data_IF_601201181885
#
_entry.id   IF_601201181885
#
_cell.length_a   1.000
_cell.length_b   1.000
_cell.length_c   1.000
_cell.angle_alpha   90.00
_cell.angle_beta   90.00
_cell.angle_gamma   90.00
#
_symmetry.space_group_name_H-M   'P 1'
#
loop_
_entity.id
_entity.type
_entity.pdbx_description
1 polymer ?
#
# COMPACT_ATOMS: atom_id res chain seq x y z
N UNK A 1 8.66 7.04 1.45
CA UNK A 1 6.56 7.07 1.01
C UNK A 1 6.75 6.22 -0.33
N UNK A 2 7.57 6.68 -1.21
CA UNK A 2 7.52 5.90 -2.72
C UNK A 2 7.59 4.80 -2.68
N UNK A 3 7.47 3.43 -2.19
CA UNK A 3 7.26 1.98 -1.67
C UNK A 3 5.94 1.97 -1.33
N UNK A 4 4.97 2.75 -1.41
CA UNK A 4 3.45 2.71 -1.26
C UNK A 4 2.65 2.57 -2.23
N UNK A 5 3.50 3.74 -3.40
CA UNK A 5 2.89 4.01 -4.66
C UNK A 5 2.09 3.09 -5.75
N UNK A 6 2.67 2.08 -5.60
CA UNK A 6 2.42 1.16 -6.60
C UNK A 6 1.03 0.47 -5.46
N UNK A 7 1.28 0.08 -4.28
CA UNK A 7 -0.32 -0.47 -3.48
C UNK A 7 -1.54 0.87 -3.49
N UNK A 8 -1.37 2.19 -4.31
CA UNK A 8 -2.26 2.88 -3.95
C UNK A 8 -2.77 3.31 -5.21
N UNK A 9 -1.89 3.38 -6.42
CA UNK A 9 -2.55 3.39 -7.83
C UNK A 9 -3.71 2.13 -7.95
N UNK A 10 -2.76 0.71 -7.27
CA UNK A 10 -3.85 -0.31 -7.50
C UNK A 10 -5.09 -0.40 -6.79
N UNK A 11 -5.26 0.36 -5.45
CA UNK A 11 -6.46 0.99 -4.76
C UNK A 11 -7.34 1.96 -5.57
N UNK A 12 -6.76 2.84 -6.13
CA UNK A 12 -7.22 3.97 -6.66
C UNK A 12 -7.71 3.28 -8.44
N UNK A 13 -7.56 2.57 -8.96
CA UNK A 13 -7.97 1.48 -10.02
C UNK A 13 -9.52 0.78 -9.58
N UNK A 14 -9.26 0.24 -8.21
CA UNK A 14 -10.04 -0.88 -7.69
C UNK A 14 -11.48 0.36 -7.02
N UNK A 15 -11.41 1.61 -6.38
CA UNK A 15 -12.12 2.23 -5.84
C UNK A 15 -12.76 2.35 -7.65
N UNK A 16 -12.24 3.09 -8.68
CA UNK A 16 -12.88 3.46 -10.00
C UNK A 16 -13.43 2.39 -10.60
N UNK A 17 -13.13 0.89 -10.25
CA UNK A 17 -14.36 -0.34 -11.15
C UNK A 17 -15.01 -0.36 -10.35
N UNK A 18 -15.10 0.05 -9.22
CA UNK A 18 -16.41 0.09 -8.24
C UNK A 18 -17.16 0.93 -8.12
N UNK A 19 -16.84 2.60 -8.78
CA UNK A 19 -17.20 3.44 -9.19
C UNK A 19 -17.64 4.17 -7.47
N UNK A 20 -16.47 4.14 -6.40
CA UNK A 20 -16.23 4.55 -5.69
C UNK A 20 -15.36 5.65 -5.75
N UNK A 21 -15.08 6.81 -4.72
CA UNK A 21 -14.05 7.83 -4.50
C UNK A 21 -12.82 7.68 -3.72
N UNK A 22 -11.41 7.55 -4.23
CA UNK A 22 -10.05 7.28 -3.91
C UNK A 22 -10.35 8.34 -2.63
N UNK A 23 -9.28 7.62 -1.47
CA UNK A 23 -8.74 9.29 -0.63
C UNK A 23 -7.49 9.18 -0.88
N UNK A 24 -6.76 10.06 -0.70
CA UNK A 24 -5.64 11.01 -0.96
C UNK A 24 -4.51 10.05 -0.10
N UNK A 25 -3.44 9.97 -0.50
CA UNK A 25 -2.23 9.32 -1.03
C UNK A 25 -1.58 9.11 0.76
N UNK A 26 -1.85 9.93 1.08
CA UNK A 26 -1.34 10.14 3.03
C UNK A 26 -2.32 9.28 3.48
N UNK A 27 -3.64 9.49 3.22
CA UNK A 27 -4.45 8.70 4.50
C UNK A 27 -4.64 7.32 4.06
N UNK A 28 -4.33 7.07 2.33
CA UNK A 28 -4.60 5.58 2.59
C UNK A 28 -2.77 5.17 3.02
N UNK A 29 -1.69 5.45 3.14
CA UNK A 29 -0.89 5.25 3.97
C UNK A 29 -1.04 4.87 5.56
N UNK A 30 -1.63 5.59 5.82
CA UNK A 30 -2.02 6.19 7.10
C UNK A 30 -3.05 5.00 7.77
N UNK A 31 -3.91 4.72 6.70
CA UNK A 31 -5.23 3.86 7.14
C UNK A 31 -4.64 2.29 6.68
N UNK A 32 -3.61 1.96 6.22
CA UNK A 32 -2.96 1.02 6.27
C UNK A 32 -2.58 -0.32 7.70
N UNK A 33 -3.58 -1.84 7.68
CA UNK A 33 -3.31 -2.04 8.53
C UNK A 33 -1.69 -2.57 8.93
N UNK A 34 -1.80 -3.27 10.71
CA UNK A 34 -0.77 -3.90 10.67
C UNK A 34 -0.47 -4.94 9.55
N UNK A 35 -1.38 -6.09 9.54
CA UNK A 35 -1.66 -7.20 8.51
C UNK A 35 -1.19 -6.60 7.30
N UNK A 36 -1.73 -5.79 6.57
CA UNK A 36 -1.30 -5.16 5.45
C UNK A 36 0.22 -4.87 5.58
N UNK A 37 1.01 -4.06 6.10
CA UNK A 37 2.39 -3.37 6.47
C UNK A 37 3.10 -4.91 6.43
N UNK A 38 2.59 -6.06 7.36
CA UNK A 38 3.36 -7.51 7.27
C UNK A 38 3.60 -7.95 6.18
N UNK A 39 1.90 -7.51 5.84
CA UNK A 39 2.27 -8.80 4.40
C UNK A 39 2.97 -8.33 3.17
N UNK A 40 3.34 -6.83 2.98
CA UNK A 40 4.21 -6.04 2.41
C UNK A 40 5.19 -6.52 3.03
N UNK A 41 5.55 -5.94 4.07
CA UNK A 41 7.21 -6.41 4.63
C UNK A 41 7.70 -7.91 4.08
N UNK A 42 6.63 -9.27 4.11
CA UNK A 42 7.14 -10.38 4.14
C UNK A 42 7.44 -10.49 2.58
N UNK A 43 6.62 -9.86 1.55
CA UNK A 43 6.90 -9.72 0.43
C UNK A 43 7.90 -9.04 -0.15
N UNK A 44 8.69 -7.98 0.73
CA UNK A 44 10.03 -7.04 0.42
C UNK A 44 11.44 -7.69 0.97
N UNK A 45 11.07 -8.54 2.01
CA UNK A 45 11.88 -9.46 2.63
C UNK A 45 12.62 -10.51 2.02
N UNK A 46 12.04 -10.94 0.63
CA UNK A 46 12.21 -11.46 -0.19
C UNK A 46 13.04 -11.13 -1.30
N UNK A 47 13.45 -9.96 -1.33
CA UNK A 47 14.15 -8.79 -1.91
C UNK A 47 15.64 -7.84 -0.29
N UNK A 48 15.80 -8.44 0.56
CA UNK A 48 16.00 -7.86 1.25
C UNK A 48 17.53 -7.26 0.83
N UNK A 49 17.20 -5.61 1.70
CA UNK A 49 18.13 -5.37 3.08
C UNK A 49 17.51 -4.21 3.77
N UNK A 50 16.91 -4.15 4.54
CA UNK A 50 17.29 -3.04 5.66
C UNK A 50 16.86 -3.74 6.68
N UNK A 51 18.33 -3.78 7.82
CA UNK A 51 18.59 -3.84 9.30
C UNK A 51 17.68 -3.16 9.96
N UNK A 52 17.85 -3.68 11.41
CA UNK A 52 17.10 -3.63 12.70
C UNK A 52 17.13 -2.07 13.21
#
# INVERSE_FOLDING_TARGET
MEMYREGYETYCLACENYGMESMNFYLYVRNLTVEQLNAFNQHTKGSGDYEV
#
